data_IF_302480800677
#
_entry.id   IF_302480800677
#
_cell.length_a   1.000
_cell.length_b   1.000
_cell.length_c   1.000
_cell.angle_alpha   90.00
_cell.angle_beta   90.00
_cell.angle_gamma   90.00
#
_symmetry.space_group_name_H-M   'P 1'
#
loop_
_entity.id
_entity.type
_entity.pdbx_description
1 polymer ?
#
# COMPACT_ATOMS: atom_id res chain seq x y z
N UNK A 1 -12.73 17.36 -7.36
CA UNK A 1 -11.79 15.73 -7.20
C UNK A 1 -11.97 15.24 -8.36
N UNK A 2 -11.12 15.11 -9.63
CA UNK A 2 -10.78 14.50 -10.63
C UNK A 2 -9.76 13.18 -9.95
N UNK A 3 -10.63 12.39 -10.76
CA UNK A 3 -10.04 10.85 -10.37
C UNK A 3 -9.43 10.49 -11.73
N UNK A 4 -8.21 10.79 -11.42
CA UNK A 4 -7.33 10.15 -12.74
C UNK A 4 -7.04 8.80 -12.50
N UNK A 5 -7.57 7.68 -13.78
CA UNK A 5 -7.49 6.60 -13.51
C UNK A 5 -5.75 5.88 -14.06
N UNK A 6 -4.78 5.87 -13.00
CA UNK A 6 -3.32 5.61 -14.07
C UNK A 6 -3.56 5.07 -14.85
N UNK A 7 -2.83 5.22 -16.29
CA UNK A 7 -2.65 4.22 -17.10
C UNK A 7 -2.07 2.96 -17.31
N UNK A 8 -2.46 2.40 -16.32
CA UNK A 8 -1.81 0.58 -16.21
C UNK A 8 -0.84 -0.03 -17.58
N UNK A 9 -0.54 0.87 -18.05
CA UNK A 9 -0.29 0.58 -19.52
C UNK A 9 1.58 0.42 -19.18
N UNK A 10 2.01 0.60 -18.04
CA UNK A 10 3.79 0.63 -18.13
C UNK A 10 3.85 0.10 -16.49
N UNK A 11 5.02 -1.08 -16.58
CA UNK A 11 5.56 -1.22 -14.90
C UNK A 11 5.92 0.11 -14.22
N UNK A 12 5.14 0.59 -13.15
CA UNK A 12 5.19 1.52 -12.34
C UNK A 12 5.67 0.94 -10.86
N UNK A 13 6.16 1.71 -9.69
CA UNK A 13 6.72 1.45 -8.51
C UNK A 13 6.27 3.03 -7.59
N UNK A 14 4.99 2.65 -6.38
CA UNK A 14 5.24 4.46 -5.91
C UNK A 14 5.63 3.70 -4.53
N UNK A 15 6.40 4.34 -4.08
CA UNK A 15 7.09 4.58 -2.31
C UNK A 15 5.94 5.43 -1.87
N UNK A 16 5.37 5.00 -0.84
CA UNK A 16 4.34 5.83 0.25
C UNK A 16 4.84 4.98 1.39
N UNK A 17 3.73 5.73 2.87
CA UNK A 17 3.80 5.55 3.84
C UNK A 17 2.33 5.00 3.80
N UNK A 18 2.27 3.64 4.17
CA UNK A 18 0.73 3.32 3.94
C UNK A 18 -0.21 2.93 5.63
N UNK A 19 -1.02 2.89 5.85
CA UNK A 19 -1.82 2.55 6.74
C UNK A 19 -3.01 2.20 6.66
N UNK A 20 -3.74 1.55 7.74
CA UNK A 20 -5.06 1.05 7.86
C UNK A 20 -6.23 1.64 7.82
N UNK A 21 -7.21 1.76 7.78
CA UNK A 21 -8.70 2.54 7.25
C UNK A 21 -9.08 2.75 9.24
N UNK A 22 -8.50 2.06 9.83
CA UNK A 22 -8.86 2.58 11.47
C UNK A 22 -7.29 2.89 12.19
N UNK A 23 -6.23 3.48 11.41
CA UNK A 23 -4.83 3.79 11.61
C UNK A 23 -4.97 5.13 11.69
N UNK A 24 -4.00 6.04 12.17
CA UNK A 24 -3.50 7.44 11.94
C UNK A 24 -2.36 7.22 11.15
N UNK A 25 -1.93 8.02 9.94
CA UNK A 25 -0.87 7.49 9.00
C UNK A 25 0.85 7.94 9.85
N UNK A 26 0.78 8.57 10.97
CA UNK A 26 1.88 8.52 12.21
C UNK A 26 2.53 7.37 12.50
N UNK A 27 1.37 6.33 12.25
CA UNK A 27 1.59 4.99 12.80
C UNK A 27 1.76 4.16 11.28
N UNK A 28 1.89 4.48 10.13
CA UNK A 28 2.42 4.18 8.52
C UNK A 28 3.57 3.68 9.03
N UNK A 29 3.58 2.39 7.42
CA UNK A 29 4.40 1.37 7.53
C UNK A 29 5.05 2.19 5.66
N UNK A 30 6.03 1.87 5.70
CA UNK A 30 6.60 2.29 4.53
C UNK A 30 6.95 1.07 3.85
N UNK A 31 6.26 1.55 2.55
CA UNK A 31 6.00 0.16 1.30
C UNK A 31 6.09 0.38 0.19
N UNK A 32 6.55 -0.28 -1.40
CA UNK A 32 5.93 -0.03 -2.49
C UNK A 32 5.31 -0.97 -3.03
N UNK A 33 4.17 -0.02 -3.35
CA UNK A 33 3.26 -0.56 -4.62
C UNK A 33 3.54 -0.94 -5.79
N UNK A 34 3.51 -2.35 -6.31
CA UNK A 34 4.25 -2.36 -7.41
C UNK A 34 2.96 -2.83 -8.52
N UNK A 35 3.15 -2.40 -9.86
CA UNK A 35 2.32 -2.92 -10.94
C UNK A 35 3.27 -3.15 -12.22
N UNK A 36 3.48 -4.48 -12.30
CA UNK A 36 3.86 -5.52 -12.82
C UNK A 36 3.19 -6.75 -13.77
N UNK A 37 3.35 -6.81 -14.75
CA UNK A 37 2.20 -7.77 -15.74
C UNK A 37 0.91 -7.88 -15.22
N UNK A 38 0.23 -6.90 -15.08
CA UNK A 38 -1.15 -6.60 -14.68
C UNK A 38 -1.30 -7.41 -13.58
N UNK A 39 -0.71 -7.22 -12.03
CA UNK A 39 -1.04 -7.17 -11.20
C UNK A 39 -0.43 -6.03 -10.51
N UNK A 40 -1.62 -5.99 -9.27
CA UNK A 40 -0.87 -4.75 -8.06
C UNK A 40 -0.68 -5.82 -7.40
N UNK A 41 0.48 -5.45 -6.75
CA UNK A 41 1.31 -5.71 -5.03
C UNK A 41 1.78 -4.84 -4.06
N UNK A 42 1.50 -4.96 -2.94
CA UNK A 42 1.69 -3.84 -2.46
C UNK A 42 2.81 -4.53 -1.19
N UNK A 43 4.19 -4.46 -1.04
CA UNK A 43 5.10 -4.62 -0.12
C UNK A 43 5.23 -3.50 0.92
N UNK A 44 5.13 -4.16 2.08
CA UNK A 44 5.38 -3.41 2.98
C UNK A 44 6.74 -3.65 3.70
N UNK A 45 7.81 -3.19 4.23
CA UNK A 45 8.84 -3.18 5.42
C UNK A 45 8.88 -3.21 6.67
N UNK A 46 7.15 -3.90 6.61
CA UNK A 46 6.92 -3.87 8.31
C UNK A 46 5.36 -4.82 8.08
N UNK A 47 5.17 -5.16 9.45
CA UNK A 47 3.43 -5.98 9.32
C UNK A 47 2.59 -4.97 10.10
N UNK A 48 1.45 -4.87 9.52
CA UNK A 48 0.25 -4.12 10.19
C UNK A 48 0.01 -4.94 11.91
N UNK A 49 0.09 -6.00 11.43
CA UNK A 49 -0.33 -6.80 12.80
C UNK A 49 0.80 -6.90 13.67
N UNK A 50 0.78 -6.53 15.11
CA UNK A 50 1.65 -6.96 16.56
C UNK A 50 1.99 -8.30 16.15
N UNK A 51 2.78 -8.79 15.46
CA UNK A 51 3.46 -10.17 15.53
C UNK A 51 3.52 -10.98 14.49
N UNK A 52 4.30 -11.78 13.96
CA UNK A 52 3.87 -12.87 12.57
C UNK A 52 2.92 -13.75 12.88
N UNK A 53 1.47 -13.45 12.60
CA UNK A 53 0.77 -14.10 12.17
C UNK A 53 0.79 -14.64 10.45
N UNK A 54 0.77 -16.45 10.69
CA UNK A 54 0.88 -16.76 9.06
C UNK A 54 -0.60 -16.86 8.43
N UNK A 55 -1.62 -16.01 9.16
CA UNK A 55 -3.07 -16.49 8.61
C UNK A 55 -3.66 -15.24 7.58
N UNK A 56 -4.55 -16.30 6.35
CA UNK A 56 -4.94 -15.05 5.55
C UNK A 56 -6.11 -13.77 6.22
N UNK A 57 -5.14 -12.87 5.76
CA UNK A 57 -5.89 -11.95 5.93
C UNK A 57 -6.00 -10.64 5.07
N UNK A 58 -6.93 -10.44 4.88
CA UNK A 58 -8.48 -9.74 3.71
C UNK A 58 -8.49 -8.37 4.67
N UNK A 59 -7.69 -7.54 3.80
CA UNK A 59 -8.30 -5.98 4.53
C UNK A 59 -8.78 -5.58 3.18
N UNK A 60 -10.15 -4.61 3.52
CA UNK A 60 -11.08 -3.67 2.22
C UNK A 60 -10.37 -3.09 2.03
N UNK A 61 -9.72 -2.37 3.21
CA UNK A 61 -8.96 -0.97 2.21
C UNK A 61 -7.44 -0.67 2.94
N UNK A 62 -6.75 -0.36 2.13
CA UNK A 62 -4.89 0.27 3.05
C UNK A 62 -5.04 1.81 2.19
N UNK A 63 -4.95 2.30 2.93
CA UNK A 63 -4.68 3.73 2.52
C UNK A 63 -2.88 4.10 2.09
N UNK A 64 -2.53 5.10 1.75
CA UNK A 64 -0.92 5.39 1.18
C UNK A 64 -0.86 6.69 0.69
N UNK A 65 0.32 7.93 1.45
CA UNK A 65 0.76 8.94 0.96
C UNK A 65 2.29 8.78 0.44
N UNK A 66 1.95 9.10 -1.22
CA UNK A 66 3.43 8.82 -1.58
C UNK A 66 4.12 9.67 -1.62
N UNK A 67 5.30 9.88 -1.67
CA UNK A 67 6.51 10.37 -1.87
C UNK A 67 6.48 11.59 -2.50
N UNK A 68 5.72 12.17 -3.28
CA UNK A 68 5.00 12.97 -4.21
C UNK A 68 4.30 13.99 -3.79
N UNK A 69 3.07 13.23 -2.23
CA UNK A 69 2.51 13.58 -1.93
C UNK A 69 0.95 13.70 -2.56
N UNK A 70 0.72 12.33 -3.17
CA UNK A 70 -0.26 11.50 -3.66
C UNK A 70 -1.39 11.06 -2.68
N UNK A 71 -2.26 10.90 -2.28
CA UNK A 71 -2.78 9.66 -1.46
C UNK A 71 -3.29 8.57 -2.31
N UNK A 72 -3.36 7.43 -1.86
CA UNK A 72 -3.78 6.29 -2.17
C UNK A 72 -4.88 5.12 -1.66
N UNK A 73 -5.65 5.19 -2.67
CA UNK A 73 -7.03 4.23 -1.42
C UNK A 73 -6.46 2.92 -2.31
N UNK A 74 -5.86 1.71 -1.82
CA UNK A 74 -6.02 0.12 -2.52
C UNK A 74 -7.13 -0.22 -1.91
N UNK A 75 -7.95 -1.17 -2.39
CA UNK A 75 -9.15 -2.05 -2.01
C UNK A 75 -8.80 -3.09 -2.67
N UNK A 76 -9.54 -3.93 -1.67
CA UNK A 76 -9.32 -5.63 -1.58
C UNK A 76 -7.98 -6.39 -1.40
N UNK A 77 -7.62 -6.30 0.02
CA UNK A 77 -5.80 -6.34 -0.16
C UNK A 77 -6.02 -7.77 0.60
N UNK A 78 -5.19 -8.60 0.06
CA UNK A 78 -5.65 -9.95 0.74
C UNK A 78 -3.71 -10.06 0.77
N UNK A 79 -3.09 -10.49 1.81
CA UNK A 79 -1.90 -10.75 2.24
C UNK A 79 -1.33 -12.26 1.73
N UNK A 80 -0.64 -12.14 0.91
CA UNK A 80 0.25 -12.90 -0.03
C UNK A 80 1.28 -13.75 0.99
N UNK A 81 2.10 -13.28 1.36
CA UNK A 81 3.37 -13.56 1.60
C UNK A 81 3.67 -12.37 2.98
N UNK A 82 4.68 -13.50 4.24
CA UNK A 82 5.45 -12.69 5.07
C UNK A 82 6.91 -13.23 4.81
N UNK A 83 8.21 -12.46 5.05
CA UNK A 83 9.47 -13.09 4.70
C UNK A 83 9.64 -12.64 6.38
N UNK A 84 10.31 -13.17 7.29
CA UNK A 84 11.51 -13.08 8.13
C UNK A 84 12.60 -12.97 7.40
N UNK A 85 13.55 -11.74 7.88
CA UNK A 85 15.16 -11.66 7.57
C UNK A 85 15.43 -11.37 9.18
N UNK A 86 16.74 -12.25 9.58
CA UNK A 86 17.25 -12.02 10.57
C UNK A 86 18.65 -11.86 10.13
N UNK A 87 19.51 -10.91 10.74
CA UNK A 87 19.00 -9.57 11.29
C UNK A 87 18.29 -8.76 10.06
N UNK A 88 17.25 -8.20 10.47
CA UNK A 88 16.45 -7.56 9.88
C UNK A 88 15.31 -6.90 10.07
N UNK A 89 14.28 -6.31 9.41
CA UNK A 89 12.72 -6.50 9.44
C UNK A 89 12.42 -7.74 8.43
N UNK A 90 10.44 -7.97 9.14
CA UNK A 90 9.66 -8.79 8.61
C UNK A 90 9.48 -7.68 7.11
N UNK A 91 9.18 -8.36 5.73
CA UNK A 91 8.28 -8.01 4.86
C UNK A 91 7.28 -8.72 4.64
N UNK A 92 6.30 -7.84 4.73
CA UNK A 92 4.56 -8.28 4.38
C UNK A 92 4.54 -7.92 2.94
N UNK A 93 3.27 -8.88 1.85
CA UNK A 93 3.35 -8.74 0.62
C UNK A 93 1.40 -8.58 0.42
N UNK A 94 1.00 -7.88 -0.18
CA UNK A 94 -0.13 -8.25 -0.25
C UNK A 94 -0.90 -8.05 -1.84
N UNK A 95 -1.49 -8.78 -2.43
CA UNK A 95 -2.51 -8.72 -3.64
C UNK A 95 -3.07 -7.59 -3.62
N UNK A 96 -3.28 -7.07 -4.35
CA UNK A 96 -4.53 -5.58 -4.40
C UNK A 96 -5.37 -6.01 -5.65
N UNK A 97 -6.78 -5.61 -5.88
CA UNK A 97 -7.79 -5.96 -6.84
C UNK A 97 -7.39 -4.38 -7.49
N UNK A 98 -7.75 -3.13 -7.09
CA UNK A 98 -8.10 -1.92 -7.38
C UNK A 98 -7.47 -0.91 -6.63
N UNK A 99 -6.93 0.03 -7.36
CA UNK A 99 -6.37 1.67 -6.31
C UNK A 99 -6.81 2.63 -7.50
N UNK A 100 -6.82 3.48 -6.16
CA UNK A 100 -7.22 5.02 -7.11
C UNK A 100 -6.25 5.71 -6.26
N UNK A 101 -5.74 6.96 -7.10
CA UNK A 101 -4.98 7.86 -6.56
C UNK A 101 -5.56 9.30 -7.16
N UNK A 102 -5.29 10.10 -5.97
CA UNK A 102 -5.53 11.18 -5.72
C UNK A 102 -4.59 12.77 -5.12
N UNK A 103 -4.54 13.94 -5.95
CA UNK A 103 -3.90 14.40 -6.04
C UNK A 103 -4.29 15.48 -4.77
N UNK A 104 -3.59 15.77 -4.20
CA UNK A 104 -4.16 16.64 -2.63
C UNK A 104 -3.86 18.04 -3.19
N UNK A 105 -4.80 18.96 -3.45
CA UNK A 105 -3.97 20.61 -3.63
C UNK A 105 -3.93 21.29 -1.99
N UNK A 106 -3.41 20.85 -1.43
CA UNK A 106 -3.05 21.54 -0.19
C UNK A 106 -3.13 22.80 -0.23
N UNK A 107 -3.25 23.74 -1.30
CA UNK A 107 -3.70 25.23 -0.82
C UNK A 107 -4.81 25.75 -1.69
N UNK A 108 -5.84 24.84 -1.23
CA UNK A 108 -7.37 25.62 -1.51
C UNK A 108 -7.84 25.54 0.79
N UNK A 109 -7.79 26.54 1.04
CA UNK A 109 -8.15 27.01 2.28
C UNK A 109 -9.17 28.31 1.70
#
# INVERSE_FOLDING_TARGET
MRLNKYKLNEDFDILAIWYKEDQEIKNGIKGVLHYRNHSITLELFDSFDDGFKYESQHLNRIYGFSQDGKLLALNGCDKTHGKESFPGFGIDSYSVNDFYMFEVDLNKQ
#
